data_IF_827143575140
#
_entry.id   IF_827143575140
#
_cell.length_a   1.000
_cell.length_b   1.000
_cell.length_c   1.000
_cell.angle_alpha   90.00
_cell.angle_beta   90.00
_cell.angle_gamma   90.00
#
_symmetry.space_group_name_H-M   'P 1'
#
loop_
_entity.id
_entity.type
_entity.pdbx_description
1 polymer ?
#
# COMPACT_ATOMS: atom_id res chain seq x y z
N UNK A 1 9.95 88.02 35.70
CA UNK A 1 10.70 87.01 35.36
C UNK A 1 9.96 85.74 36.01
N UNK A 2 9.56 84.72 34.65
CA UNK A 2 8.54 83.74 34.99
C UNK A 2 9.22 82.28 34.63
N UNK A 3 9.13 81.62 34.92
CA UNK A 3 9.79 80.27 35.45
C UNK A 3 9.05 79.25 34.11
N UNK A 4 9.65 78.96 32.48
CA UNK A 4 9.29 77.77 31.96
C UNK A 4 9.26 76.35 32.78
N UNK A 5 7.73 76.25 32.85
CA UNK A 5 7.18 74.46 32.52
C UNK A 5 7.98 73.73 31.42
N UNK A 6 8.42 73.32 31.86
CA UNK A 6 9.09 71.60 31.22
C UNK A 6 8.06 70.78 31.39
N UNK A 7 7.29 70.24 29.87
CA UNK A 7 6.07 69.41 30.08
C UNK A 7 6.89 67.62 29.39
N UNK A 8 7.18 66.96 30.44
CA UNK A 8 7.44 65.67 29.76
C UNK A 8 6.71 65.33 28.90
N UNK A 9 6.42 64.62 28.24
CA UNK A 9 5.47 64.01 27.19
C UNK A 9 6.14 62.06 27.75
N UNK A 10 5.05 61.96 28.26
CA UNK A 10 5.25 60.43 28.39
C UNK A 10 4.92 59.48 27.19
N UNK A 11 5.92 58.86 26.61
CA UNK A 11 5.22 57.46 25.87
C UNK A 11 5.16 56.27 25.95
N UNK A 12 4.01 55.36 25.98
CA UNK A 12 3.46 54.50 26.57
C UNK A 12 4.48 53.57 25.54
N UNK A 13 4.95 52.80 26.35
CA UNK A 13 5.89 51.52 25.76
C UNK A 13 4.61 50.44 24.94
N UNK A 14 4.62 50.24 23.86
CA UNK A 14 4.26 48.83 23.48
C UNK A 14 4.75 47.57 23.68
N UNK A 15 4.27 46.86 24.79
CA UNK A 15 4.22 45.62 24.26
C UNK A 15 4.11 44.83 23.63
N UNK A 16 4.66 44.51 22.51
CA UNK A 16 4.36 43.50 21.20
C UNK A 16 4.32 42.09 22.18
N UNK A 17 3.87 41.53 22.30
CA UNK A 17 3.55 40.13 23.01
C UNK A 17 3.95 39.35 21.78
N UNK A 18 4.88 38.50 20.95
CA UNK A 18 4.49 37.64 19.59
C UNK A 18 4.56 36.49 20.56
N UNK A 19 3.30 35.78 20.22
CA UNK A 19 2.62 34.74 20.11
C UNK A 19 3.52 33.78 19.40
N UNK A 20 4.61 33.40 19.77
CA UNK A 20 5.17 32.17 18.86
C UNK A 20 4.46 31.02 19.20
N UNK A 21 3.30 30.44 17.90
CA UNK A 21 3.01 29.43 18.08
C UNK A 21 4.04 28.26 17.88
N UNK A 22 4.04 26.96 18.48
CA UNK A 22 5.30 26.42 18.16
C UNK A 22 4.36 25.02 16.71
N UNK A 23 4.95 25.00 15.91
CA UNK A 23 4.72 24.69 14.53
C UNK A 23 4.77 23.37 15.23
N UNK A 24 4.15 22.33 15.49
CA UNK A 24 4.68 20.98 15.56
C UNK A 24 4.01 20.36 14.28
N UNK A 25 5.38 20.18 13.61
CA UNK A 25 5.38 19.29 12.36
C UNK A 25 5.59 18.11 12.31
N UNK A 26 4.33 17.38 12.70
CA UNK A 26 4.65 16.26 13.19
C UNK A 26 5.32 15.69 11.84
N UNK A 27 6.31 14.96 11.86
CA UNK A 27 6.74 14.11 10.32
C UNK A 27 6.10 12.79 10.58
N UNK A 28 4.97 12.79 10.06
CA UNK A 28 3.99 11.95 9.60
C UNK A 28 4.42 11.32 8.08
N UNK A 29 5.11 9.90 8.35
CA UNK A 29 5.89 9.55 7.32
C UNK A 29 4.77 8.97 6.70
N UNK A 30 4.26 10.02 5.70
CA UNK A 30 2.96 9.79 5.08
C UNK A 30 2.91 8.48 4.14
N UNK A 31 1.90 7.66 4.53
CA UNK A 31 2.29 6.50 4.02
C UNK A 31 1.41 6.05 2.49
N UNK A 32 2.43 6.06 1.86
CA UNK A 32 2.16 5.94 0.25
C UNK A 32 0.88 5.22 -0.21
N UNK A 33 0.26 6.33 -0.83
CA UNK A 33 -0.88 5.58 -1.83
C UNK A 33 -0.67 4.80 -2.68
N UNK A 34 -1.53 3.56 -2.50
CA UNK A 34 -1.14 2.72 -3.95
C UNK A 34 -1.64 3.52 -5.31
N UNK A 35 -0.83 2.61 -6.19
CA UNK A 35 -0.69 3.29 -7.67
C UNK A 35 -2.51 3.14 -8.19
N UNK A 36 -2.82 4.05 -8.99
CA UNK A 36 -3.85 4.08 -9.41
C UNK A 36 -4.21 2.70 -10.81
N UNK A 37 -4.55 1.58 -10.53
CA UNK A 37 -4.06 0.31 -11.50
C UNK A 37 -5.49 -0.49 -12.15
N UNK A 38 -4.66 -1.22 -13.25
CA UNK A 38 -6.29 -1.99 -14.01
C UNK A 38 -5.72 -3.27 -13.57
N UNK A 39 -6.42 -4.42 -13.67
CA UNK A 39 -5.74 -5.44 -13.57
C UNK A 39 -6.95 -6.59 -13.81
N UNK A 40 -6.40 -7.03 -15.31
CA UNK A 40 -7.10 -7.94 -16.18
C UNK A 40 -6.85 -9.09 -15.55
N UNK A 41 -7.61 -9.38 -15.14
CA UNK A 41 -7.79 -10.84 -14.42
C UNK A 41 -7.47 -12.12 -15.35
N UNK A 42 -8.15 -13.66 -14.85
CA UNK A 42 -7.88 -14.51 -15.97
C UNK A 42 -8.91 -14.99 -16.55
N UNK A 43 -10.42 -14.06 -16.49
CA UNK A 43 -11.74 -14.58 -16.63
C UNK A 43 -12.01 -13.95 -18.26
N UNK A 44 -10.94 -12.65 -18.22
CA UNK A 44 -10.85 -11.35 -19.47
C UNK A 44 -11.65 -10.08 -18.32
N UNK A 45 -12.26 -10.10 -16.94
CA UNK A 45 -12.78 -8.93 -16.68
C UNK A 45 -11.08 -8.00 -16.15
N UNK A 46 -12.06 -7.02 -15.67
CA UNK A 46 -11.10 -6.19 -14.54
C UNK A 46 -11.20 -5.58 -13.62
N UNK A 47 -10.39 -5.28 -12.85
CA UNK A 47 -10.56 -5.15 -11.36
C UNK A 47 -9.37 -3.98 -11.45
N UNK A 48 -9.83 -3.15 -10.92
CA UNK A 48 -8.99 -1.81 -10.56
C UNK A 48 -8.67 -1.51 -8.92
N UNK A 49 -7.51 -0.65 -8.51
CA UNK A 49 -7.48 -0.67 -6.81
C UNK A 49 -8.91 0.06 -6.35
N UNK A 50 -9.51 1.08 -7.47
CA UNK A 50 -10.88 1.61 -6.57
C UNK A 50 -11.84 0.03 -6.35
N UNK A 51 -11.64 -0.69 -6.55
CA UNK A 51 -12.38 -2.03 -6.53
C UNK A 51 -12.40 -2.77 -4.64
N UNK A 52 -10.97 -2.38 -4.05
CA UNK A 52 -10.57 -2.88 -3.67
C UNK A 52 -10.69 -1.86 -2.01
N UNK A 53 -11.17 -0.43 -2.32
CA UNK A 53 -11.68 0.40 -1.28
C UNK A 53 -12.39 0.30 -0.40
N UNK A 54 -11.94 0.32 1.34
CA UNK A 54 -12.77 -0.34 2.73
C UNK A 54 -11.80 -1.62 2.98
N UNK A 55 -11.18 -2.55 1.83
CA UNK A 55 -10.70 -3.14 2.21
C UNK A 55 -9.42 -3.37 2.90
N UNK A 56 -9.00 -4.26 3.57
CA UNK A 56 -7.49 -4.71 4.03
C UNK A 56 -6.95 -5.54 2.75
N UNK A 57 -6.41 -5.21 1.93
CA UNK A 57 -5.81 -6.29 0.85
C UNK A 57 -4.39 -6.92 0.46
N UNK A 58 -3.81 -7.80 -0.09
CA UNK A 58 -2.71 -8.34 -0.53
C UNK A 58 -2.69 -7.83 -2.40
N UNK A 59 -1.82 -7.51 -2.91
CA UNK A 59 -0.90 -7.68 -3.67
C UNK A 59 0.25 -8.56 -4.05
N UNK A 60 0.42 -9.45 -4.68
CA UNK A 60 1.25 -10.05 -4.79
C UNK A 60 1.98 -10.33 -6.47
N UNK A 61 2.81 -9.78 -6.60
CA UNK A 61 3.63 -10.25 -7.69
C UNK A 61 4.37 -11.64 -7.99
N UNK A 62 4.87 -12.14 -8.66
CA UNK A 62 5.07 -13.48 -9.24
C UNK A 62 5.14 -13.91 -10.47
N UNK A 63 5.49 -15.19 -10.52
CA UNK A 63 5.86 -16.02 -11.41
C UNK A 63 6.04 -17.56 -11.29
N UNK A 64 5.04 -18.19 -12.34
CA UNK A 64 5.28 -19.66 -12.37
C UNK A 64 6.26 -19.84 -12.11
N UNK A 65 7.45 -19.87 -12.85
CA UNK A 65 9.21 -20.45 -12.91
C UNK A 65 9.82 -19.90 -11.34
N UNK A 66 9.10 -19.23 -11.01
CA UNK A 66 9.70 -18.88 -9.23
C UNK A 66 9.26 -19.66 -8.15
N UNK A 67 10.25 -20.31 -7.87
CA UNK A 67 10.55 -21.36 -6.82
C UNK A 67 9.60 -21.44 -5.79
N UNK A 68 10.31 -19.98 -5.26
CA UNK A 68 9.99 -19.52 -4.01
C UNK A 68 8.17 -18.70 -3.92
N UNK A 69 7.75 -18.29 -5.24
CA UNK A 69 6.39 -17.82 -5.24
C UNK A 69 5.95 -19.18 -4.89
N UNK A 70 6.25 -20.22 -5.90
CA UNK A 70 5.18 -21.41 -6.24
C UNK A 70 4.98 -21.99 -4.61
N UNK A 71 6.37 -22.08 -4.09
CA UNK A 71 6.14 -22.64 -2.65
C UNK A 71 5.40 -21.36 -1.48
N UNK A 72 5.32 -20.42 -1.58
CA UNK A 72 4.36 -19.38 -0.82
C UNK A 72 3.51 -19.79 -0.92
N UNK A 73 2.91 -19.87 -2.41
CA UNK A 73 1.29 -19.88 -2.40
C UNK A 73 0.11 -20.78 -1.49
N UNK A 74 0.73 -21.72 -1.37
CA UNK A 74 -0.43 -22.29 -0.04
C UNK A 74 -0.52 -21.26 1.04
N UNK A 75 0.30 -20.62 1.54
CA UNK A 75 0.19 -19.54 2.55
C UNK A 75 -0.71 -18.34 2.28
N UNK A 76 -0.41 -17.72 1.04
CA UNK A 76 -1.23 -16.85 0.26
C UNK A 76 -2.84 -17.72 0.10
N UNK A 77 -3.31 -18.55 -0.15
CA UNK A 77 -4.64 -19.26 -0.52
C UNK A 77 -5.07 -19.33 1.54
N UNK A 78 -4.00 -19.73 2.17
CA UNK A 78 -4.74 -19.62 3.68
C UNK A 78 -5.04 -18.90 4.22
N UNK A 79 -4.38 -17.73 4.07
CA UNK A 79 -4.43 -16.06 4.43
C UNK A 79 -5.73 -15.63 3.71
N UNK A 80 -5.65 -15.80 2.74
CA UNK A 80 -7.08 -15.31 2.06
C UNK A 80 -8.30 -16.29 2.62
N UNK A 81 -8.20 -17.41 2.71
CA UNK A 81 -9.48 -18.27 3.20
C UNK A 81 -9.76 -17.75 4.85
N UNK A 82 -8.70 -17.52 5.67
CA UNK A 82 -8.55 -16.90 6.40
C UNK A 82 -9.71 -15.57 7.03
N UNK A 83 -9.46 -14.87 5.99
CA UNK A 83 -9.75 -13.39 5.93
C UNK A 83 -10.69 -12.59 5.08
N UNK A 84 -10.94 -13.33 4.13
CA UNK A 84 -11.94 -13.15 2.92
C UNK A 84 -13.50 -12.65 3.66
N UNK A 85 -13.85 -12.92 4.31
CA UNK A 85 -14.94 -12.43 5.10
C UNK A 85 -14.99 -11.81 5.96
N UNK A 86 -13.78 -10.72 6.24
CA UNK A 86 -13.86 -10.11 6.88
C UNK A 86 -13.16 -8.45 6.24
N UNK A 87 -13.21 -8.40 5.42
CA UNK A 87 -13.04 -7.01 4.57
C UNK A 87 -11.72 -7.40 4.16
N UNK A 88 -11.15 -8.56 3.69
CA UNK A 88 -10.04 -8.74 3.09
C UNK A 88 -9.98 -9.30 1.69
N UNK A 89 -9.06 -8.86 1.33
CA UNK A 89 -8.78 -9.45 -0.59
C UNK A 89 -7.27 -9.86 -1.08
N UNK A 90 -7.38 -10.19 -2.03
CA UNK A 90 -5.98 -10.77 -2.65
C UNK A 90 -6.12 -10.60 -3.80
N UNK A 91 -4.74 -9.78 -4.40
CA UNK A 91 -4.69 -10.10 -6.02
C UNK A 91 -2.94 -10.30 -6.49
N UNK A 92 -2.81 -11.65 -6.95
CA UNK A 92 -1.81 -12.36 -7.73
C UNK A 92 -1.54 -11.80 -9.13
N UNK A 93 -0.71 -11.00 -9.56
CA UNK A 93 -0.17 -10.46 -10.48
C UNK A 93 1.05 -11.06 -11.05
N UNK A 94 0.69 -11.74 -12.08
CA UNK A 94 2.07 -12.83 -12.85
C UNK A 94 2.63 -11.84 -13.37
N UNK A 95 4.06 -11.69 -13.35
CA UNK A 95 4.76 -11.07 -14.29
C UNK A 95 5.06 -11.13 -16.02
N UNK A 96 5.38 -10.34 -16.62
CA UNK A 96 5.32 -9.74 -18.04
C UNK A 96 5.79 -11.28 -18.75
N UNK A 97 7.06 -11.74 -18.07
CA UNK A 97 7.90 -12.75 -19.07
C UNK A 97 7.08 -14.39 -18.39
N UNK A 98 6.15 -14.42 -17.80
CA UNK A 98 5.60 -15.83 -17.43
C UNK A 98 4.31 -15.90 -18.28
N UNK A 99 4.22 -16.76 -19.11
CA UNK A 99 3.74 -17.33 -20.03
C UNK A 99 2.03 -17.42 -20.15
N UNK A 100 1.38 -16.42 -20.30
CA UNK A 100 -0.62 -16.57 -19.94
C UNK A 100 -0.67 -18.04 -19.39
N UNK A 101 -0.26 -19.24 -20.99
CA UNK A 101 -1.32 -20.75 -20.54
C UNK A 101 -0.64 -21.42 -18.80
N UNK A 102 0.67 -20.89 -19.20
CA UNK A 102 0.95 -21.30 -17.26
C UNK A 102 0.53 -21.09 -16.27
N UNK A 103 0.14 -19.79 -16.20
CA UNK A 103 -0.29 -18.85 -15.26
C UNK A 103 -2.11 -19.27 -15.15
N UNK A 104 -2.65 -19.85 -16.36
CA UNK A 104 -3.67 -19.92 -16.02
C UNK A 104 -3.96 -21.43 -15.61
N UNK A 105 -2.93 -22.50 -16.26
CA UNK A 105 -2.84 -24.09 -15.87
C UNK A 105 -2.47 -23.96 -14.44
N UNK A 106 -1.54 -22.92 -14.12
CA UNK A 106 -1.23 -23.24 -11.98
C UNK A 106 -2.73 -22.71 -11.40
N UNK A 107 -3.07 -21.64 -11.73
CA UNK A 107 -4.33 -20.92 -10.98
C UNK A 107 -5.27 -21.94 -11.34
N UNK A 108 -5.94 -22.67 -11.91
CA UNK A 108 -7.38 -23.66 -12.14
C UNK A 108 -6.33 -25.11 -11.49
N UNK A 109 -4.64 -25.48 -11.43
CA UNK A 109 -4.55 -26.91 -10.99
C UNK A 109 -4.65 -26.59 -9.48
N UNK A 110 -4.13 -25.47 -9.05
CA UNK A 110 -3.68 -24.96 -7.45
C UNK A 110 -5.32 -24.69 -6.72
N UNK A 111 -6.39 -24.32 -7.61
CA UNK A 111 -7.38 -23.60 -7.27
C UNK A 111 -7.41 -22.27 -6.47
N UNK A 112 -6.78 -21.37 -7.08
CA UNK A 112 -6.84 -20.43 -6.55
C UNK A 112 -7.99 -19.38 -5.98
N UNK A 113 -8.34 -18.90 -4.88
CA UNK A 113 -9.26 -18.95 -4.60
C UNK A 113 -9.87 -17.49 -4.87
N UNK A 114 -8.50 -16.35 -5.35
CA UNK A 114 -8.44 -15.10 -5.41
C UNK A 114 -8.38 -14.21 -6.60
N UNK A 115 -8.17 -13.07 -6.80
CA UNK A 115 -7.99 -12.64 -8.26
C UNK A 115 -6.54 -12.92 -8.54
N UNK A 116 -6.55 -13.31 -9.91
CA UNK A 116 -5.31 -13.26 -10.18
C UNK A 116 -5.09 -13.15 -12.02
N UNK A 117 -4.42 -11.74 -11.86
CA UNK A 117 -4.00 -11.10 -13.06
C UNK A 117 -2.52 -11.13 -13.96
N UNK A 118 -3.06 -10.60 -15.53
CA UNK A 118 -1.61 -11.23 -15.96
C UNK A 118 -1.05 -9.55 -16.25
N UNK A 119 0.23 -9.03 -16.03
CA UNK A 119 0.90 -7.96 -16.25
C UNK A 119 1.84 -7.79 -17.56
N UNK A 120 0.84 -8.06 -18.85
CA UNK A 120 1.70 -8.33 -20.17
C UNK A 120 2.46 -7.66 -20.83
N UNK A 121 2.38 -6.24 -20.24
CA UNK A 121 3.49 -5.07 -20.40
C UNK A 121 4.26 -4.83 -19.67
N UNK A 122 4.35 -5.23 -18.51
CA UNK A 122 4.56 -5.01 -17.44
C UNK A 122 4.55 -3.56 -16.21
N UNK A 123 3.91 -2.80 -17.18
CA UNK A 123 3.02 -1.60 -16.90
C UNK A 123 2.69 -1.70 -15.50
N UNK A 124 2.14 -2.92 -14.69
CA UNK A 124 1.60 -3.29 -13.32
C UNK A 124 3.01 -2.99 -12.46
N UNK A 125 3.91 -3.80 -12.80
CA UNK A 125 5.18 -3.87 -12.09
C UNK A 125 6.05 -2.48 -12.15
N UNK A 126 5.88 -1.96 -13.68
CA UNK A 126 6.73 -0.17 -13.58
C UNK A 126 6.22 0.91 -12.59
N UNK A 127 4.87 0.16 -12.13
CA UNK A 127 3.58 1.74 -11.40
C UNK A 127 3.75 1.50 -9.76
N UNK A 128 4.34 0.20 -9.62
CA UNK A 128 4.52 -0.51 -7.93
C UNK A 128 6.04 -0.49 -7.64
N UNK A 129 6.76 0.16 -8.35
CA UNK A 129 7.93 0.87 -7.89
C UNK A 129 9.04 -0.13 -8.46
N UNK A 130 9.05 -0.29 -9.87
CA UNK A 130 10.27 -1.47 -10.59
C UNK A 130 10.11 -2.62 -9.70
N UNK A 131 9.02 -3.44 -10.27
CA UNK A 131 9.40 -4.69 -9.37
C UNK A 131 9.92 -5.78 -10.30
N UNK A 132 11.52 -5.71 -10.01
CA UNK A 132 12.21 -6.44 -10.51
C UNK A 132 13.01 -8.17 -9.92
N UNK A 133 11.59 -8.28 -8.66
CA UNK A 133 12.38 -9.62 -7.84
C UNK A 133 11.04 -10.42 -7.36
N UNK A 134 10.75 -11.14 -7.65
CA UNK A 134 9.65 -12.27 -7.45
C UNK A 134 9.98 -13.46 -6.49
N UNK A 135 9.15 -13.61 -5.30
CA UNK A 135 7.94 -12.87 -4.79
C UNK A 135 8.19 -11.34 -4.50
N UNK A 136 7.16 -10.21 -4.48
CA UNK A 136 7.37 -9.18 -4.24
C UNK A 136 6.40 -8.79 -3.50
N UNK A 137 5.28 -8.41 -2.43
CA UNK A 137 4.58 -8.49 -1.67
C UNK A 137 4.15 -7.10 -1.18
N UNK A 138 2.75 -6.43 -1.53
CA UNK A 138 2.07 -5.48 -0.80
C UNK A 138 1.17 -6.00 0.52
N UNK A 139 1.06 -5.04 0.78
CA UNK A 139 -0.12 -4.95 2.27
C UNK A 139 -0.66 -3.85 1.84
N UNK A 140 -1.88 -3.75 1.44
CA UNK A 140 -2.81 -2.31 1.75
C UNK A 140 -3.91 -2.15 2.56
N UNK A 141 -4.15 -1.12 3.53
CA UNK A 141 -5.17 -0.95 4.12
C UNK A 141 -6.47 -0.01 3.08
N UNK A 142 -7.39 -0.32 4.22
CA UNK A 142 -8.60 0.44 3.84
C UNK A 142 -8.46 1.68 3.57
N UNK A 143 -7.68 2.40 3.58
CA UNK A 143 -7.70 3.36 2.74
C UNK A 143 -6.71 3.84 1.50
N UNK A 144 -6.30 2.38 0.54
CA UNK A 144 -5.76 2.29 -0.41
C UNK A 144 -4.30 3.21 0.03
N UNK A 145 -3.58 2.88 1.20
CA UNK A 145 -2.07 3.51 1.46
C UNK A 145 -1.62 1.75 1.65
N UNK A 146 0.06 1.56 0.98
CA UNK A 146 1.07 1.15 1.22
C UNK A 146 1.94 0.67 2.70
N UNK A 147 1.18 -0.38 3.37
CA UNK A 147 1.83 -0.52 5.23
C UNK A 147 2.94 -1.00 4.82
N UNK A 148 2.85 -2.02 3.62
CA UNK A 148 3.94 -2.57 3.59
C UNK A 148 4.77 -3.49 2.39
N UNK A 149 6.00 -3.08 2.02
CA UNK A 149 6.09 -4.03 0.83
C UNK A 149 7.54 -4.79 1.14
N UNK A 150 7.40 -6.33 1.09
CA UNK A 150 8.15 -7.47 1.03
C UNK A 150 8.56 -7.97 0.03
N UNK A 151 10.10 -8.24 0.41
CA UNK A 151 10.85 -8.60 -0.99
C UNK A 151 10.93 -9.91 -0.73
N UNK A 152 10.70 -11.44 -1.26
CA UNK A 152 11.01 -12.11 -1.03
C UNK A 152 9.73 -13.14 -0.38
N UNK A 153 9.91 -14.57 0.00
CA UNK A 153 8.72 -15.00 0.99
C UNK A 153 8.53 -14.02 2.30
N UNK A 154 7.16 -13.91 1.95
CA UNK A 154 6.86 -13.47 3.77
C UNK A 154 6.73 -14.35 4.73
N UNK A 155 7.66 -13.38 6.26
CA UNK A 155 6.93 -14.03 7.60
C UNK A 155 5.55 -13.63 7.87
N UNK A 156 4.81 -15.01 7.59
CA UNK A 156 3.44 -14.81 7.16
C UNK A 156 2.79 -15.01 9.12
N UNK A 157 3.85 -15.32 9.55
CA UNK A 157 2.99 -14.94 11.25
C UNK A 157 2.87 -13.34 11.58
N UNK A 158 3.78 -12.95 11.45
CA UNK A 158 4.55 -11.48 11.27
C UNK A 158 3.16 -10.46 10.39
N UNK A 159 3.38 -11.06 9.13
CA UNK A 159 2.06 -10.61 8.29
C UNK A 159 0.48 -10.80 8.44
N UNK A 160 -0.01 -11.59 9.09
CA UNK A 160 -0.82 -12.13 9.99
C UNK A 160 -0.88 -11.00 10.83
N UNK A 161 -0.22 -10.78 11.72
CA UNK A 161 -0.03 -9.82 12.87
C UNK A 161 -0.63 -8.38 12.28
N UNK A 162 -0.37 -8.05 11.22
CA UNK A 162 -0.42 -6.82 10.31
C UNK A 162 -1.63 -6.92 9.94
N UNK A 163 -2.09 -7.81 9.55
CA UNK A 163 -3.75 -7.91 8.86
C UNK A 163 -4.69 -7.99 10.03
N UNK A 164 -4.45 -8.43 10.92
CA UNK A 164 -5.67 -8.13 12.08
C UNK A 164 -5.85 -6.95 13.20
N UNK A 165 -4.77 -6.00 12.34
CA UNK A 165 -4.18 -5.07 12.86
C UNK A 165 -5.23 -3.72 11.97
N UNK A 166 -5.08 -4.19 10.60
CA UNK A 166 -6.15 -3.05 9.60
C UNK A 166 -7.31 -3.98 9.31
N UNK A 167 -8.02 -4.95 10.02
CA UNK A 167 -9.46 -5.35 9.66
C UNK A 167 -9.97 -4.87 11.18
#
# INVERSE_FOLDING_TARGET
>A
MKPRRLLLKSLPLCVCAAWALPLLGGCDSAAQAAPQSRFVVLDGSSKTTADFKGKVWLLNFWATSCTTCVAEMPEIISTYNKYQGRGYDTVAVAMSYDPPSYVVNFAQQRGLPFWVALDNTGELAKAWGDISATPTTFLIDKQGRIVKRIVGKPDFAALHLEIEKLL
#
